data_IF_791107600780
#
_entry.id   IF_791107600780
#
_cell.length_a   1.000
_cell.length_b   1.000
_cell.length_c   1.000
_cell.angle_alpha   90.00
_cell.angle_beta   90.00
_cell.angle_gamma   90.00
#
_symmetry.space_group_name_H-M   'P 1'
#
loop_
_entity.id
_entity.type
_entity.pdbx_description
1 polymer ?
#
# COMPACT_ATOMS: atom_id res chain seq x y z
N UNK A 1 9.70 6.66 7.60
CA UNK A 1 10.20 7.65 6.72
C UNK A 1 9.00 8.74 5.78
N UNK A 2 8.49 7.94 4.50
CA UNK A 2 7.54 8.31 4.09
C UNK A 2 6.42 8.98 4.85
N UNK A 3 5.37 8.40 5.35
CA UNK A 3 4.24 8.87 6.21
C UNK A 3 4.86 10.60 7.02
N UNK A 4 6.24 10.00 7.90
CA UNK A 4 6.76 11.63 8.95
C UNK A 4 6.97 12.48 7.93
N UNK A 5 7.23 12.11 6.58
CA UNK A 5 7.39 13.60 6.19
C UNK A 5 6.68 13.98 5.23
N UNK A 6 5.26 13.11 5.10
CA UNK A 6 4.01 13.62 4.95
C UNK A 6 3.44 14.51 5.64
N UNK A 7 3.55 14.37 6.84
CA UNK A 7 2.69 14.50 7.94
C UNK A 7 3.76 15.99 8.74
N UNK A 8 5.01 16.01 8.08
CA UNK A 8 5.57 17.20 8.17
C UNK A 8 5.42 18.50 7.31
N UNK A 9 4.91 17.86 6.17
CA UNK A 9 4.65 18.74 4.83
C UNK A 9 3.52 19.60 5.11
N UNK A 10 2.64 18.84 6.30
CA UNK A 10 1.45 19.09 6.29
C UNK A 10 0.97 20.14 7.27
N UNK A 11 2.46 19.31 8.34
CA UNK A 11 2.56 20.66 9.88
C UNK A 11 2.87 21.64 9.05
N UNK A 12 3.76 22.06 8.33
CA UNK A 12 4.29 23.45 7.89
C UNK A 12 3.28 23.89 7.13
N UNK A 13 2.44 23.32 6.30
CA UNK A 13 1.47 24.40 5.50
C UNK A 13 0.20 24.65 6.62
N UNK A 14 -0.09 24.39 7.44
CA UNK A 14 -0.82 24.40 8.70
C UNK A 14 0.37 25.49 9.42
N UNK A 15 1.33 25.80 9.74
CA UNK A 15 1.72 26.44 10.64
C UNK A 15 1.61 27.58 9.80
N UNK A 16 1.85 27.73 8.34
CA UNK A 16 1.89 28.89 7.32
C UNK A 16 0.54 29.67 6.66
N UNK A 17 -0.53 28.61 7.56
CA UNK A 17 -1.99 29.24 7.52
C UNK A 17 -2.55 28.71 6.04
N UNK A 18 -1.82 27.84 5.41
CA UNK A 18 -2.02 27.31 3.94
C UNK A 18 -3.50 25.95 3.97
N UNK A 19 -3.48 25.32 5.38
CA UNK A 19 -4.59 24.86 5.68
C UNK A 19 -4.81 24.60 7.17
N UNK A 20 -5.92 24.65 7.29
CA UNK A 20 -6.73 24.88 8.80
C UNK A 20 -6.44 22.91 8.93
N UNK A 21 -5.74 22.92 10.63
CA UNK A 21 -5.76 21.13 10.64
C UNK A 21 -6.47 20.47 11.29
N UNK A 22 -7.83 21.11 11.19
CA UNK A 22 -9.11 20.33 10.71
C UNK A 22 -9.51 19.95 9.21
N UNK A 23 -8.70 20.41 8.11
CA UNK A 23 -8.78 19.73 7.20
C UNK A 23 -7.77 18.86 6.74
N UNK A 24 -7.13 18.82 7.46
CA UNK A 24 -5.95 17.28 6.98
C UNK A 24 -7.02 16.43 7.79
N UNK A 25 -6.83 15.71 6.55
CA UNK A 25 -7.85 14.44 6.04
C UNK A 25 -6.83 13.19 5.65
N UNK A 26 -7.61 11.69 5.25
CA UNK A 26 -6.81 10.86 4.85
C UNK A 26 -5.85 10.99 3.29
N UNK A 27 -7.23 12.11 2.43
CA UNK A 27 -7.06 12.55 1.00
C UNK A 27 -5.63 13.30 1.51
N UNK A 28 -6.19 14.65 1.97
CA UNK A 28 -4.34 15.29 2.26
C UNK A 28 -3.32 14.57 2.50
N UNK A 29 -2.98 13.88 3.17
CA UNK A 29 -2.09 12.75 3.60
C UNK A 29 -1.78 12.44 2.51
N UNK A 30 -2.59 11.29 1.71
CA UNK A 30 -2.21 10.77 0.47
C UNK A 30 -1.37 11.12 -0.53
N UNK A 31 -1.92 13.09 -0.53
CA UNK A 31 -1.52 13.89 -1.66
C UNK A 31 -0.40 13.89 -1.64
N UNK A 32 0.59 14.03 -0.05
CA UNK A 32 2.34 14.29 0.35
C UNK A 32 2.78 12.74 0.08
N UNK A 33 2.41 11.96 -0.14
CA UNK A 33 2.92 10.81 0.24
C UNK A 33 3.78 10.63 -1.22
N UNK A 34 4.75 9.73 -1.43
CA UNK A 34 5.95 9.81 -2.36
C UNK A 34 5.30 9.28 -3.82
N UNK A 35 4.02 8.64 -3.30
CA UNK A 35 3.17 7.90 -4.48
C UNK A 35 1.98 8.63 -4.91
N UNK A 36 1.49 9.61 -4.05
CA UNK A 36 0.65 10.37 -4.78
C UNK A 36 -0.18 10.43 -5.87
N UNK A 37 1.10 10.21 -7.32
CA UNK A 37 0.75 10.80 -8.75
C UNK A 37 0.31 9.03 -9.05
N UNK A 38 0.47 7.56 -8.56
CA UNK A 38 0.11 6.46 -8.63
C UNK A 38 -0.86 6.33 -8.23
N UNK A 39 -1.66 4.96 -8.93
CA UNK A 39 -2.58 4.37 -8.82
C UNK A 39 -2.80 3.32 -7.17
N UNK A 40 -3.17 2.95 -6.47
CA UNK A 40 -3.25 2.69 -5.45
C UNK A 40 -3.34 0.67 -5.26
N UNK A 41 -2.56 0.56 -4.57
CA UNK A 41 -1.95 -0.89 -4.49
C UNK A 41 -2.92 -2.81 -4.54
N UNK A 42 -3.21 -2.96 -5.73
CA UNK A 42 -4.10 -3.74 -5.93
C UNK A 42 -3.47 -5.19 -4.86
N UNK A 43 -2.06 -5.33 -5.60
CA UNK A 43 -1.43 -6.16 -5.18
C UNK A 43 -0.11 -6.06 -4.35
N UNK A 44 0.43 -6.77 -3.16
CA UNK A 44 1.89 -7.12 -3.04
C UNK A 44 2.51 -8.26 -2.62
N UNK A 45 3.36 -8.61 -4.12
CA UNK A 45 4.15 -9.82 -3.87
C UNK A 45 5.10 -10.04 -2.88
N UNK A 46 5.68 -10.61 -2.18
CA UNK A 46 7.09 -10.82 -1.35
C UNK A 46 7.59 -12.42 -1.60
N UNK A 47 9.11 -12.43 -2.22
CA UNK A 47 9.44 -13.52 -2.40
C UNK A 47 10.24 -14.04 -0.71
N UNK A 48 10.66 -14.98 -1.06
CA UNK A 48 11.18 -15.76 0.34
C UNK A 48 11.25 -16.17 1.39
N UNK A 49 9.87 -16.24 1.55
CA UNK A 49 8.81 -17.21 2.30
C UNK A 49 8.47 -16.12 3.33
N UNK A 50 9.10 -14.62 3.93
CA UNK A 50 8.76 -14.22 4.54
C UNK A 50 7.13 -13.39 5.10
N UNK A 51 6.74 -14.26 6.29
CA UNK A 51 5.48 -13.30 6.25
C UNK A 51 5.05 -11.93 6.90
N UNK A 52 5.74 -10.67 6.30
CA UNK A 52 5.54 -9.37 6.83
C UNK A 52 6.06 -8.61 5.64
N UNK A 53 5.75 -7.15 5.62
CA UNK A 53 5.68 -5.99 4.94
C UNK A 53 7.11 -5.42 5.37
N UNK A 54 7.76 -5.29 6.49
CA UNK A 54 8.93 -4.89 6.46
C UNK A 54 8.89 -3.12 6.31
N UNK A 55 8.14 -2.93 6.53
CA UNK A 55 7.62 -1.42 6.40
C UNK A 55 7.65 -0.68 5.01
N UNK A 56 7.43 -1.46 4.15
CA UNK A 56 6.83 -1.29 2.70
C UNK A 56 5.81 -0.93 2.44
N UNK A 57 5.38 -0.12 1.91
CA UNK A 57 4.22 0.58 1.22
C UNK A 57 2.68 0.38 2.53
N UNK A 58 3.06 0.75 3.72
CA UNK A 58 2.39 0.65 4.50
C UNK A 58 0.64 1.80 4.35
N UNK A 59 1.25 2.34 3.98
CA UNK A 59 0.01 3.22 3.81
C UNK A 59 -0.89 2.80 2.44
N UNK A 60 -0.40 2.85 1.29
CA UNK A 60 -0.69 2.41 0.07
C UNK A 60 -1.03 0.75 0.16
N UNK A 61 -0.78 0.00 0.97
CA UNK A 61 -1.10 -1.65 0.93
C UNK A 61 -2.68 -1.81 1.76
N UNK A 62 -3.17 -1.56 2.33
CA UNK A 62 -4.19 -0.88 3.24
C UNK A 62 -4.68 -1.78 2.81
N UNK A 63 -5.59 -1.76 1.83
CA UNK A 63 -6.56 -3.06 0.83
C UNK A 63 -6.03 -3.78 -0.37
N UNK A 64 -4.19 -4.05 -0.10
CA UNK A 64 -3.69 -4.63 -1.27
C UNK A 64 -4.22 -6.30 -0.92
N UNK A 65 -4.32 -7.11 -1.75
CA UNK A 65 -4.24 -8.36 -1.44
C UNK A 65 -2.16 -8.92 -1.23
N UNK A 66 -2.20 -9.70 -0.36
CA UNK A 66 -0.75 -10.01 0.19
C UNK A 66 0.08 -11.43 -0.64
N UNK A 67 0.70 -11.70 -1.52
CA UNK A 67 1.12 -13.21 -1.80
C UNK A 67 2.57 -12.85 -0.86
N UNK A 68 2.58 -14.20 -0.28
CA UNK A 68 4.01 -14.65 0.30
C UNK A 68 4.63 -15.67 -0.13
N UNK A 69 5.47 -15.27 -1.80
CA UNK A 69 5.91 -16.75 -1.91
C UNK A 69 7.12 -17.14 -1.63
N UNK A 70 7.20 -18.70 -1.53
CA UNK A 70 8.53 -18.90 -1.25
C UNK A 70 9.66 -18.95 -2.01
N UNK A 71 9.48 -19.07 -3.14
CA UNK A 71 10.80 -18.67 -3.93
C UNK A 71 11.49 -17.41 -4.04
N UNK A 72 12.70 -17.46 -4.15
CA UNK A 72 13.74 -16.54 -3.70
C UNK A 72 13.87 -15.42 -5.06
N UNK A 73 14.14 -14.58 -4.70
CA UNK A 73 14.18 -13.41 -5.64
C UNK A 73 14.87 -13.35 -6.99
N UNK A 74 15.88 -13.82 -6.91
CA UNK A 74 16.96 -14.41 -8.08
C UNK A 74 16.14 -15.74 -8.59
N UNK A 75 15.27 -16.43 -8.18
CA UNK A 75 14.76 -17.66 -9.02
C UNK A 75 13.43 -17.28 -9.44
N UNK A 76 12.57 -16.24 -8.75
CA UNK A 76 11.71 -15.42 -9.23
C UNK A 76 11.08 -15.44 -10.77
N UNK A 77 10.73 -15.79 -11.84
CA UNK A 77 10.76 -16.45 -12.96
C UNK A 77 9.14 -15.16 -13.89
N UNK A 78 9.19 -15.21 -14.93
CA UNK A 78 7.87 -14.78 -15.07
C UNK A 78 6.76 -16.39 -15.05
N UNK A 79 6.89 -17.03 -14.67
CA UNK A 79 5.98 -18.80 -14.75
C UNK A 79 5.87 -17.94 -13.24
N UNK A 80 6.45 -17.91 -12.52
CA UNK A 80 6.07 -18.21 -10.89
C UNK A 80 5.27 -16.40 -10.93
N UNK A 81 5.63 -15.28 -11.62
CA UNK A 81 4.71 -13.78 -11.37
C UNK A 81 3.09 -14.30 -12.05
N UNK A 82 3.19 -15.05 -13.32
CA UNK A 82 1.95 -15.41 -13.34
C UNK A 82 0.87 -16.43 -12.48
N UNK A 83 1.37 -17.07 -11.79
CA UNK A 83 1.04 -17.73 -10.86
C UNK A 83 0.18 -16.86 -9.83
N UNK A 84 1.02 -16.28 -9.24
CA UNK A 84 0.91 -15.33 -8.35
C UNK A 84 -0.31 -14.45 -8.89
N UNK A 85 -0.04 -14.05 -10.27
CA UNK A 85 -1.53 -13.20 -10.72
C UNK A 85 -3.05 -14.07 -10.80
N UNK A 86 -2.41 -15.29 -10.97
CA UNK A 86 -3.82 -15.88 -10.87
C UNK A 86 -4.34 -16.58 -9.64
N UNK A 87 -3.27 -16.37 -8.67
CA UNK A 87 -3.97 -16.40 -7.28
C UNK A 87 -4.63 -15.09 -7.17
N UNK A 88 -3.79 -14.20 -7.36
CA UNK A 88 -4.74 -12.69 -7.01
C UNK A 88 -6.10 -12.65 -7.37
N UNK A 89 -6.38 -13.04 -9.15
CA UNK A 89 -7.19 -12.94 -9.65
C UNK A 89 -8.60 -13.68 -9.41
N UNK A 90 -8.29 -14.80 -8.71
CA UNK A 90 -9.11 -15.46 -7.83
C UNK A 90 -9.72 -15.45 -6.48
N UNK A 91 -9.01 -14.16 -5.46
CA UNK A 91 -9.51 -13.95 -4.37
C UNK A 91 -10.45 -12.65 -5.06
N UNK A 92 -11.54 -12.92 -3.87
CA UNK A 92 -12.33 -11.77 -3.54
C UNK A 92 -12.15 -10.50 -2.73
N UNK A 93 -11.67 -9.38 -3.33
CA UNK A 93 -11.21 -7.97 -2.67
C UNK A 93 -12.80 -6.97 -1.83
N UNK A 94 -13.20 -6.90 -0.63
CA UNK A 94 -14.27 -7.30 -0.42
C UNK A 94 -13.94 -5.89 0.49
N UNK A 95 -12.72 -4.81 0.45
CA UNK A 95 -12.23 -3.72 0.83
C UNK A 95 -13.28 -3.09 2.06
N UNK A 96 -13.14 -4.45 2.82
CA UNK A 96 -13.72 -4.06 4.36
C UNK A 96 -15.36 -3.99 4.43
N UNK A 97 -15.91 -4.82 3.77
CA UNK A 97 -17.42 -5.43 3.54
C UNK A 97 -17.38 -6.95 3.82
N UNK A 98 -18.10 -7.07 5.10
CA UNK A 98 -18.91 -7.91 5.73
C UNK A 98 -19.43 -9.28 5.10
N UNK A 99 -19.20 -10.30 4.95
CA UNK A 99 -20.21 -11.18 4.12
C UNK A 99 -21.57 -11.03 5.07
N UNK A 100 -22.90 -10.91 4.29
CA UNK A 100 -24.05 -11.40 4.82
C UNK A 100 -24.15 -13.18 4.78
N UNK A 101 -23.69 -13.59 5.79
CA UNK A 101 -24.74 -15.27 6.02
C UNK A 101 -26.03 -14.76 6.24
#
# INVERSE_FOLDING_TARGET
DEITNAARILAQQAAEGLIAPEEISKETLADKLYTHDLPEVDLVIRTSGEIRLSNFLLWQSAYAELIFNKCYWPDYDRKTYLNDLWEYAARERRFGGVERK
#
